data_IF_874042679677
#
_entry.id   IF_874042679677
#
_cell.length_a   1.000
_cell.length_b   1.000
_cell.length_c   1.000
_cell.angle_alpha   90.00
_cell.angle_beta   90.00
_cell.angle_gamma   90.00
#
_symmetry.space_group_name_H-M   'P 1'
#
loop_
_entity.id
_entity.type
_entity.pdbx_description
1 polymer ?
#
# COMPACT_ATOMS: atom_id res chain seq x y z
N UNK A 1 -37.69 82.91 -6.52
CA UNK A 1 -38.20 81.97 -5.77
C UNK A 1 -37.70 80.91 -6.09
N UNK A 2 -36.49 80.16 -6.08
CA UNK A 2 -36.30 78.69 -6.35
C UNK A 2 -35.22 78.36 -5.20
N UNK A 3 -35.42 77.08 -4.13
CA UNK A 3 -34.60 76.42 -3.62
C UNK A 3 -33.76 75.57 -4.33
N UNK A 4 -32.28 75.89 -4.21
CA UNK A 4 -31.48 74.89 -4.54
C UNK A 4 -30.74 73.94 -3.38
N UNK A 5 -31.11 72.62 -3.78
CA UNK A 5 -30.92 72.03 -2.61
C UNK A 5 -29.45 71.19 -2.89
N UNK A 6 -28.42 71.66 -2.11
CA UNK A 6 -27.13 71.43 -1.80
C UNK A 6 -27.07 69.93 -1.60
N UNK A 7 -26.76 68.80 -2.51
CA UNK A 7 -26.48 67.56 -2.03
C UNK A 7 -25.07 67.52 -1.61
N UNK A 8 -24.73 67.10 -0.49
CA UNK A 8 -23.21 66.78 -0.02
C UNK A 8 -23.04 65.57 0.17
N UNK A 9 -22.54 65.37 -1.06
CA UNK A 9 -21.72 63.48 -1.26
C UNK A 9 -20.72 63.01 -0.15
N UNK A 10 -21.00 62.45 0.91
CA UNK A 10 -20.44 61.89 1.83
C UNK A 10 -19.40 60.79 1.34
N UNK A 11 -18.07 61.26 0.79
CA UNK A 11 -17.27 60.19 0.61
C UNK A 11 -16.71 59.05 1.87
N UNK A 12 -17.42 58.05 1.74
CA UNK A 12 -16.78 57.01 3.03
C UNK A 12 -15.61 56.17 2.64
N UNK A 13 -14.67 57.03 2.43
CA UNK A 13 -13.12 55.99 2.30
C UNK A 13 -13.13 54.57 3.31
N UNK A 14 -13.39 53.44 2.82
CA UNK A 14 -13.25 52.17 2.89
C UNK A 14 -11.48 52.34 3.22
N UNK A 15 -10.94 51.99 4.19
CA UNK A 15 -9.55 51.29 4.50
C UNK A 15 -9.78 49.87 4.58
N UNK A 16 -10.03 49.21 3.14
CA UNK A 16 -9.34 47.92 3.40
C UNK A 16 -8.25 47.82 4.09
N UNK A 17 -8.09 46.99 4.98
CA UNK A 17 -7.04 46.32 5.40
C UNK A 17 -7.12 44.99 5.36
N UNK A 18 -6.16 44.74 4.08
CA UNK A 18 -5.98 43.39 3.26
C UNK A 18 -4.68 43.26 4.52
N UNK A 19 -5.42 42.11 5.21
CA UNK A 19 -4.92 40.85 6.10
C UNK A 19 -4.05 39.97 4.76
N UNK A 20 -2.73 40.28 4.57
CA UNK A 20 -2.21 38.78 3.56
C UNK A 20 -1.90 37.95 4.76
N UNK A 21 -2.89 36.63 3.86
CA UNK A 21 -2.78 35.33 4.11
C UNK A 21 -1.21 35.18 3.88
N UNK A 22 -0.50 35.34 4.80
CA UNK A 22 0.83 34.20 4.56
C UNK A 22 0.21 33.07 3.92
N UNK A 23 0.56 32.35 3.02
CA UNK A 23 0.52 30.92 2.00
C UNK A 23 2.02 30.69 2.68
N UNK A 24 2.11 30.29 3.61
CA UNK A 24 2.83 29.09 3.85
C UNK A 24 2.97 28.02 2.79
N UNK A 25 3.68 27.74 2.10
CA UNK A 25 4.67 26.70 1.14
C UNK A 25 4.58 26.07 2.53
N UNK A 26 3.91 24.69 1.73
CA UNK A 26 4.51 23.15 2.44
C UNK A 26 5.97 23.39 2.50
N UNK A 27 6.64 23.78 3.25
CA UNK A 27 8.12 23.32 3.34
C UNK A 27 8.23 22.01 3.20
N UNK A 28 9.35 21.94 2.07
CA UNK A 28 9.42 20.62 1.61
C UNK A 28 9.78 19.46 2.62
N UNK A 29 8.72 18.79 2.76
CA UNK A 29 9.20 17.69 3.53
C UNK A 29 10.49 16.57 3.17
N UNK A 30 11.28 16.97 3.74
CA UNK A 30 12.85 16.07 3.65
C UNK A 30 12.13 14.26 2.98
N UNK A 31 12.40 14.12 2.13
CA UNK A 31 12.22 12.58 1.89
C UNK A 31 13.05 11.76 2.65
N UNK A 32 12.40 11.18 3.53
CA UNK A 32 12.79 10.63 4.64
C UNK A 32 13.37 9.12 3.90
N UNK A 33 14.65 8.71 4.06
CA UNK A 33 15.60 8.08 3.66
C UNK A 33 15.08 6.49 3.70
N UNK A 34 14.53 5.83 2.92
CA UNK A 34 14.42 4.04 2.89
C UNK A 34 15.84 3.46 2.55
N UNK A 35 16.01 3.05 3.79
CA UNK A 35 17.01 1.89 3.77
C UNK A 35 16.58 0.50 3.12
N UNK A 36 17.21 0.05 2.34
CA UNK A 36 17.21 -1.33 2.07
C UNK A 36 17.59 -2.50 2.40
N UNK A 37 19.26 -2.09 2.86
CA UNK A 37 20.07 -3.21 3.25
C UNK A 37 20.22 -3.38 4.64
N UNK A 38 20.09 -4.39 5.05
CA UNK A 38 20.33 -5.09 6.71
C UNK A 38 21.44 -4.54 7.24
N UNK A 39 22.52 -4.39 6.39
CA UNK A 39 24.11 -4.22 6.74
C UNK A 39 23.90 -2.48 6.84
N UNK A 40 23.26 -1.82 7.06
CA UNK A 40 23.16 -0.32 7.48
C UNK A 40 22.70 -0.18 8.89
N UNK A 41 21.67 -1.34 9.01
CA UNK A 41 20.84 -0.78 10.52
C UNK A 41 21.71 -1.76 11.23
N UNK A 42 21.57 -0.97 12.92
CA UNK A 42 21.68 -1.52 14.19
C UNK A 42 20.78 -2.61 14.37
N UNK A 43 20.01 -2.61 14.32
CA UNK A 43 18.48 -3.56 14.31
C UNK A 43 17.61 -3.75 13.10
N UNK A 44 17.55 -5.29 13.07
CA UNK A 44 16.89 -5.10 11.57
C UNK A 44 15.27 -5.18 12.17
N UNK A 45 14.24 -5.44 11.33
CA UNK A 45 12.42 -5.10 10.79
C UNK A 45 12.58 -6.57 11.34
N UNK A 46 11.27 -7.13 12.37
CA UNK A 46 10.78 -8.37 12.57
C UNK A 46 9.68 -7.79 12.22
N UNK A 47 8.30 -9.05 12.56
CA UNK A 47 7.42 -8.98 12.95
C UNK A 47 6.79 -9.47 13.87
N UNK A 48 5.79 -8.38 14.97
CA UNK A 48 5.64 -8.47 16.16
C UNK A 48 4.54 -9.35 16.71
N UNK A 49 4.18 -9.97 16.29
CA UNK A 49 3.61 -11.76 16.58
C UNK A 49 4.17 -13.10 15.79
N UNK A 50 5.16 -13.19 16.39
CA UNK A 50 5.87 -14.94 16.22
C UNK A 50 6.47 -14.57 14.65
N UNK A 51 7.49 -13.33 14.45
CA UNK A 51 8.13 -13.08 13.23
C UNK A 51 7.38 -13.17 11.86
N UNK A 52 9.08 -13.68 10.61
CA UNK A 52 8.28 -14.07 9.53
C UNK A 52 7.54 -15.56 9.90
N UNK A 53 7.42 -16.52 10.67
CA UNK A 53 6.45 -17.55 10.63
C UNK A 53 5.15 -16.88 10.25
N UNK A 54 5.00 -16.12 11.78
CA UNK A 54 3.66 -15.52 12.61
C UNK A 54 3.09 -14.99 10.71
N UNK A 55 4.16 -13.98 10.47
CA UNK A 55 3.85 -13.11 8.96
C UNK A 55 2.97 -14.01 8.32
N UNK A 56 3.88 -14.75 7.45
CA UNK A 56 3.29 -16.51 6.77
C UNK A 56 1.74 -16.87 6.94
N UNK A 57 1.51 -17.40 8.10
CA UNK A 57 0.51 -17.78 8.89
C UNK A 57 -0.41 -16.78 8.42
N UNK A 58 0.00 -15.42 9.53
CA UNK A 58 -1.05 -14.36 9.02
C UNK A 58 -1.66 -14.03 7.64
N UNK A 59 -0.53 -14.02 6.39
CA UNK A 59 -0.86 -13.91 5.28
C UNK A 59 -1.89 -14.63 4.54
N UNK A 60 -1.55 -16.16 5.38
CA UNK A 60 -1.67 -17.44 4.44
C UNK A 60 -3.78 -17.75 4.96
N UNK A 61 -3.85 -17.48 6.38
CA UNK A 61 -5.07 -17.47 6.69
C UNK A 61 -6.02 -15.89 6.58
N UNK A 62 -5.44 -14.97 5.95
CA UNK A 62 -6.44 -13.92 5.16
C UNK A 62 -6.57 -14.04 4.33
N UNK A 63 -5.98 -14.77 3.14
CA UNK A 63 -5.95 -14.64 1.49
C UNK A 63 -7.19 -15.85 1.24
N UNK A 64 -8.07 -14.90 0.55
CA UNK A 64 -9.37 -15.75 -0.33
C UNK A 64 -8.99 -16.38 -1.32
N UNK A 65 -8.96 -17.77 -1.62
CA UNK A 65 -8.57 -18.25 -2.52
C UNK A 65 -9.92 -18.37 -3.71
N UNK A 66 -10.79 -17.98 -3.20
CA UNK A 66 -11.61 -17.43 -4.85
C UNK A 66 -11.27 -16.85 -5.38
N UNK A 67 -10.83 -15.51 -5.07
CA UNK A 67 -10.48 -14.26 -5.67
C UNK A 67 -9.13 -14.32 -6.50
N UNK A 68 -8.67 -16.34 -6.41
CA UNK A 68 -7.16 -16.25 -7.13
C UNK A 68 -7.48 -16.92 -8.48
N UNK A 69 -7.64 -16.87 -9.41
CA UNK A 69 -7.97 -17.88 -10.69
C UNK A 69 -6.61 -18.06 -11.36
N UNK A 70 -5.79 -19.25 -10.91
CA UNK A 70 -4.34 -20.07 -11.24
C UNK A 70 -4.15 -20.37 -12.29
N UNK A 71 -4.78 -20.43 -13.39
CA UNK A 71 -5.23 -20.57 -14.74
C UNK A 71 -5.53 -19.64 -15.77
N UNK A 72 -5.00 -18.37 -15.09
CA UNK A 72 -5.41 -16.81 -15.92
C UNK A 72 -4.60 -17.04 -17.27
N UNK A 73 -3.27 -16.85 -16.83
CA UNK A 73 -2.29 -17.07 -17.72
C UNK A 73 -2.26 -17.97 -18.94
N UNK A 74 -2.93 -19.04 -18.71
CA UNK A 74 -2.90 -20.13 -19.57
C UNK A 74 -3.72 -19.50 -21.05
N UNK A 75 -3.04 -20.68 -22.21
CA UNK A 75 -3.87 -20.67 -23.43
C UNK A 75 -5.18 -20.94 -23.24
N UNK A 76 -6.19 -20.13 -23.96
CA UNK A 76 -7.63 -20.29 -23.66
C UNK A 76 -7.94 -21.95 -24.63
N UNK A 77 -7.37 -22.67 -25.12
CA UNK A 77 -7.83 -23.98 -25.37
C UNK A 77 -6.87 -24.84 -24.33
N UNK A 78 -6.32 -24.45 -23.32
CA UNK A 78 -5.94 -24.96 -22.15
C UNK A 78 -7.24 -24.80 -21.58
N UNK A 79 -7.46 -23.61 -21.01
CA UNK A 79 -8.44 -23.17 -20.01
C UNK A 79 -10.20 -23.54 -20.18
N UNK A 80 -10.24 -23.83 -21.22
CA UNK A 80 -11.24 -24.95 -21.90
C UNK A 80 -11.41 -26.10 -21.04
N UNK A 81 -10.38 -26.57 -21.84
CA UNK A 81 -10.06 -28.17 -20.95
C UNK A 81 -9.94 -28.46 -19.51
N UNK A 82 -9.59 -27.38 -18.63
CA UNK A 82 -9.34 -27.16 -17.37
C UNK A 82 -11.44 -26.91 -16.83
N UNK A 83 -11.98 -26.10 -17.21
CA UNK A 83 -13.17 -25.48 -17.11
C UNK A 83 -14.00 -27.41 -17.38
N UNK A 84 -13.83 -27.77 -18.50
CA UNK A 84 -14.24 -28.88 -18.49
C UNK A 84 -14.45 -30.14 -17.51
N UNK A 85 -12.64 -29.92 -16.83
CA UNK A 85 -12.84 -30.78 -16.03
C UNK A 85 -13.79 -30.50 -14.59
N UNK A 86 -13.22 -29.26 -14.28
CA UNK A 86 -14.10 -28.63 -13.34
C UNK A 86 -15.95 -29.06 -13.28
N UNK A 87 -16.12 -28.62 -14.45
CA UNK A 87 -17.95 -29.11 -14.61
C UNK A 87 -18.10 -30.47 -14.40
N UNK A 88 -16.74 -31.09 -15.04
CA UNK A 88 -16.80 -32.70 -14.57
C UNK A 88 -17.11 -33.43 -13.10
N UNK A 89 -16.11 -32.65 -12.40
CA UNK A 89 -15.99 -32.35 -11.27
C UNK A 89 -14.84 -33.84 -10.99
N UNK A 90 -13.84 -33.55 -11.76
CA UNK A 90 -12.73 -33.96 -12.41
C UNK A 90 -11.30 -33.41 -11.76
N UNK A 91 -10.40 -34.07 -11.26
CA UNK A 91 -9.57 -33.48 -10.89
C UNK A 91 -8.78 -32.47 -11.62
N UNK A 92 -8.12 -31.81 -11.66
CA UNK A 92 -7.23 -30.50 -12.63
C UNK A 92 -6.17 -30.46 -12.32
N UNK A 93 -4.73 -30.03 -12.80
CA UNK A 93 -3.46 -29.92 -12.84
C UNK A 93 -3.45 -29.01 -11.99
N UNK A 94 -2.35 -29.15 -11.26
CA UNK A 94 -2.24 -27.86 -10.19
C UNK A 94 -0.91 -27.21 -10.41
N UNK A 95 -0.85 -26.07 -9.87
CA UNK A 95 -0.40 -24.92 -10.77
C UNK A 95 0.32 -24.50 -9.02
N UNK A 96 1.73 -24.02 -9.61
CA UNK A 96 2.38 -23.13 -8.19
C UNK A 96 2.50 -21.25 -9.00
N UNK A 97 1.76 -20.89 -8.44
CA UNK A 97 2.10 -19.25 -8.71
C UNK A 97 2.73 -18.63 -7.64
N UNK A 98 3.69 -17.80 -8.39
CA UNK A 98 4.69 -16.88 -7.13
C UNK A 98 4.19 -15.54 -7.49
N UNK A 99 4.97 -15.25 -6.34
CA UNK A 99 4.92 -13.39 -6.53
C UNK A 99 5.72 -12.97 -5.05
N UNK A 100 6.00 -11.61 -5.59
CA UNK A 100 7.31 -11.11 -4.22
C UNK A 100 5.97 -9.48 -4.13
N UNK A 101 6.41 -9.94 -2.99
CA UNK A 101 5.47 -8.89 -2.22
C UNK A 101 6.58 -7.81 -1.57
N UNK A 102 6.31 -6.38 -1.75
CA UNK A 102 7.48 -5.53 -1.60
C UNK A 102 6.50 -3.98 -1.10
N UNK A 103 7.28 -3.61 0.42
CA UNK A 103 6.58 -2.79 1.06
C UNK A 103 7.55 -1.72 1.81
N UNK A 104 7.06 -0.85 2.08
CA UNK A 104 8.11 -0.14 3.11
C UNK A 104 7.31 -0.08 4.84
N UNK A 105 7.89 -0.57 5.82
CA UNK A 105 7.78 -0.46 6.97
C UNK A 105 8.19 0.82 7.51
N UNK A 106 7.52 1.51 8.36
CA UNK A 106 7.25 2.75 8.54
C UNK A 106 7.80 3.08 10.23
N UNK A 107 8.35 3.74 10.35
CA UNK A 107 9.09 4.07 12.34
C UNK A 107 8.05 3.55 13.35
N UNK A 108 6.25 4.33 12.95
CA UNK A 108 5.64 3.23 13.65
C UNK A 108 4.94 1.50 13.67
N UNK A 109 5.63 0.97 13.31
CA UNK A 109 5.33 -0.12 12.46
C UNK A 109 4.08 -0.49 11.63
N UNK A 110 4.11 0.51 10.79
CA UNK A 110 3.02 0.40 9.77
C UNK A 110 3.51 0.10 8.21
N UNK A 111 2.16 -0.58 7.59
CA UNK A 111 3.31 -1.05 6.27
C UNK A 111 2.40 0.38 5.18
N UNK A 112 3.46 0.57 4.44
CA UNK A 112 3.33 1.40 2.98
C UNK A 112 3.85 1.01 1.73
N UNK A 113 3.56 1.88 0.94
CA UNK A 113 3.60 1.46 -0.89
C UNK A 113 3.57 -0.09 -0.97
N UNK A 114 2.75 -0.44 -0.47
CA UNK A 114 2.30 -2.28 -0.67
C UNK A 114 2.23 -2.32 -2.20
N UNK A 115 2.61 -3.13 -2.77
CA UNK A 115 3.25 -3.87 -4.18
C UNK A 115 2.84 -5.18 -4.09
N UNK A 116 2.42 -5.89 -5.46
CA UNK A 116 2.77 -7.33 -5.54
C UNK A 116 3.21 -7.66 -6.83
N UNK A 117 4.06 -8.22 -7.25
CA UNK A 117 5.05 -8.17 -8.61
C UNK A 117 5.03 -9.98 -9.12
N UNK A 118 3.99 -10.08 -9.90
CA UNK A 118 4.22 -11.81 -10.00
C UNK A 118 3.59 -11.92 -11.66
N UNK A 119 3.40 -13.23 -12.34
CA UNK A 119 2.95 -13.68 -13.12
C UNK A 119 1.51 -13.37 -13.58
N UNK A 120 1.19 -14.40 -12.53
CA UNK A 120 -0.19 -14.23 -12.12
C UNK A 120 -1.21 -13.17 -11.33
N UNK A 121 -1.95 -12.79 -12.18
CA UNK A 121 -2.79 -10.81 -11.91
C UNK A 121 -3.54 -11.31 -10.59
N UNK A 122 -4.43 -11.95 -10.56
CA UNK A 122 -5.36 -12.62 -10.30
C UNK A 122 -4.78 -13.06 -8.24
N UNK A 123 -3.49 -13.54 -8.38
CA UNK A 123 -2.62 -13.67 -7.48
C UNK A 123 -2.21 -12.72 -6.55
N UNK A 124 -1.66 -11.77 -7.44
CA UNK A 124 -0.80 -10.28 -7.01
C UNK A 124 -2.04 -9.51 -6.57
N UNK A 125 -3.25 -9.03 -7.26
CA UNK A 125 -4.18 -8.42 -6.64
C UNK A 125 -4.45 -9.05 -5.22
N UNK A 126 -5.12 -10.51 -5.32
CA UNK A 126 -5.34 -11.09 -3.57
C UNK A 126 -3.86 -10.72 -2.41
N UNK A 127 -2.85 -10.69 -2.96
CA UNK A 127 -2.02 -11.07 -1.56
C UNK A 127 -1.29 -9.46 -1.40
N UNK A 128 -1.67 -8.25 -2.37
CA UNK A 128 -1.67 -6.81 -1.67
C UNK A 128 -3.20 -6.28 -1.28
N UNK A 129 -4.09 -7.13 -1.55
CA UNK A 129 -5.35 -7.00 -0.57
C UNK A 129 -5.08 -7.43 0.55
N UNK A 130 -5.01 -8.58 0.93
CA UNK A 130 -4.56 -9.58 2.13
C UNK A 130 -3.82 -8.66 2.83
N UNK A 131 -2.40 -7.99 2.88
CA UNK A 131 -1.61 -7.23 2.99
C UNK A 131 -1.96 -6.65 3.25
N UNK A 132 -2.78 -5.36 2.95
CA UNK A 132 -3.41 -3.86 3.42
C UNK A 132 -4.49 -4.16 4.63
N UNK A 133 -5.39 -5.65 4.73
CA UNK A 133 -5.99 -6.15 6.06
C UNK A 133 -5.45 -6.41 7.14
N UNK A 134 -4.17 -6.61 7.10
CA UNK A 134 -2.91 -6.99 8.47
C UNK A 134 -3.19 -5.74 9.12
N UNK A 135 -3.21 -5.53 10.45
CA UNK A 135 -3.34 -4.94 11.28
C UNK A 135 -2.05 -4.52 12.20
N UNK A 136 -1.64 -5.72 12.14
CA UNK A 136 -0.74 -6.25 13.05
C UNK A 136 0.90 -5.23 12.54
N UNK A 137 1.36 -4.77 14.11
CA UNK A 137 2.90 -4.32 13.33
C UNK A 137 3.91 -4.67 13.17
N UNK A 138 4.18 -4.55 12.79
CA UNK A 138 6.53 -4.93 12.12
C UNK A 138 7.27 -3.99 13.79
N UNK A 139 8.15 -4.66 13.91
CA UNK A 139 9.21 -3.98 14.56
C UNK A 139 10.20 -3.54 14.05
N UNK A 140 9.94 -1.61 13.48
CA UNK A 140 11.10 -1.26 12.47
C UNK A 140 12.55 -1.81 13.04
N UNK A 141 12.92 -1.24 11.82
CA UNK A 141 14.61 -0.67 12.07
C UNK A 141 15.11 -0.02 12.45
N UNK A 142 16.56 0.11 13.32
CA UNK A 142 16.70 0.96 14.09
C UNK A 142 17.92 1.46 13.30
N UNK A 143 18.54 2.79 13.53
CA UNK A 143 19.99 2.95 12.94
C UNK A 143 20.51 4.46 14.30
N UNK A 144 21.65 3.57 15.24
CA UNK A 144 21.82 4.62 16.33
C UNK A 144 20.16 4.81 17.50
N UNK A 145 19.75 3.67 17.59
CA UNK A 145 18.63 3.87 18.41
C UNK A 145 17.40 4.87 18.24
N UNK A 146 17.60 4.91 16.78
CA UNK A 146 16.40 6.15 15.68
C UNK A 146 15.29 5.10 14.96
N UNK A 147 14.16 5.08 15.23
CA UNK A 147 13.71 3.84 14.25
C UNK A 147 13.43 4.69 12.91
N UNK A 148 13.74 3.78 11.70
CA UNK A 148 13.57 4.10 10.47
C UNK A 148 12.93 3.68 9.33
N UNK A 149 12.56 4.25 8.17
CA UNK A 149 11.74 3.20 7.05
C UNK A 149 12.73 2.58 6.35
N UNK A 150 12.20 1.46 6.59
CA UNK A 150 12.90 0.18 6.10
C UNK A 150 12.13 -0.64 4.49
N UNK A 151 12.49 -0.49 3.58
CA UNK A 151 12.14 -1.00 2.28
C UNK A 151 12.42 -2.98 2.58
N UNK A 152 10.92 -3.52 2.94
CA UNK A 152 11.08 -5.09 2.77
C UNK A 152 10.47 -5.57 1.73
N UNK A 153 11.17 -6.88 1.59
CA UNK A 153 10.73 -8.09 0.02
C UNK A 153 10.08 -9.20 0.60
N UNK A 154 9.23 -9.84 -0.01
CA UNK A 154 9.20 -11.48 0.45
C UNK A 154 8.79 -12.10 -0.63
N UNK A 155 9.31 -13.37 -1.00
CA UNK A 155 8.85 -13.58 -1.93
C UNK A 155 7.89 -14.69 -1.50
N UNK A 156 6.46 -15.26 -2.03
CA UNK A 156 5.35 -16.24 -1.94
C UNK A 156 5.32 -16.66 -3.09
N UNK A 157 4.69 -17.80 -2.83
CA UNK A 157 4.69 -19.43 -3.38
C UNK A 157 3.43 -20.22 -2.86
N UNK A 158 2.64 -20.43 -3.80
CA UNK A 158 1.23 -21.19 -3.36
C UNK A 158 1.21 -22.09 -4.43
N UNK A 159 0.71 -23.29 -4.48
CA UNK A 159 -0.05 -24.31 -4.69
C UNK A 159 -2.05 -23.78 -4.81
N UNK A 160 -2.14 -24.26 -6.20
CA UNK A 160 -3.26 -24.31 -6.38
C UNK A 160 -3.72 -25.75 -6.97
N UNK A 161 -4.73 -26.59 -6.42
CA UNK A 161 -5.66 -27.82 -7.03
C UNK A 161 -6.75 -27.29 -7.32
#
# INVERSE_FOLDING_TARGET
>A
MKCSKLFILAAVLFFGTAYGQKSSKPKPTKEEVVYKDTDKVDKEVDFSKGGMDGFRELLASNTDLNKIDGYEDFPEEEKKKIQKLISENKPTPSVMLYTTLTFIIEPDGTMSNILAEGENQSFNKEMERTLKTIKDKWIPAEIKGKKVRFYYNVPIKMRIE
#
